data_IF_228440092627
#
_entry.id   IF_228440092627
#
_cell.length_a   1.000
_cell.length_b   1.000
_cell.length_c   1.000
_cell.angle_alpha   90.00
_cell.angle_beta   90.00
_cell.angle_gamma   90.00
#
_symmetry.space_group_name_H-M   'P 1'
#
loop_
_entity.id
_entity.type
_entity.pdbx_description
1 polymer ?
#
# COMPACT_ATOMS: atom_id res chain seq x y z
N UNK A 1 -38.53 -37.65 17.51
CA UNK A 1 -37.52 -36.55 17.05
C UNK A 1 -36.23 -36.44 17.14
N UNK A 2 -35.45 -37.06 16.62
CA UNK A 2 -34.07 -37.16 17.01
C UNK A 2 -33.03 -35.71 16.55
N UNK A 3 -33.03 -35.15 17.62
CA UNK A 3 -31.96 -34.19 17.56
C UNK A 3 -30.40 -34.65 17.31
N UNK A 4 -29.92 -34.20 16.09
CA UNK A 4 -28.64 -34.70 15.31
C UNK A 4 -27.77 -33.29 16.38
N UNK A 5 -26.73 -34.40 16.92
CA UNK A 5 -25.80 -33.64 17.91
C UNK A 5 -24.79 -33.23 17.09
N UNK A 6 -24.51 -31.75 16.38
CA UNK A 6 -23.69 -31.15 15.76
C UNK A 6 -22.35 -31.28 16.30
N UNK A 7 -21.42 -31.67 15.83
CA UNK A 7 -19.87 -32.49 16.69
C UNK A 7 -19.37 -30.79 17.05
N UNK A 8 -18.25 -31.05 17.94
CA UNK A 8 -17.96 -29.61 18.22
C UNK A 8 -17.35 -29.16 17.12
N UNK A 9 -17.07 -27.71 16.85
CA UNK A 9 -16.13 -27.59 15.40
C UNK A 9 -15.05 -27.07 16.30
N UNK A 10 -13.94 -28.34 15.87
CA UNK A 10 -12.45 -28.37 16.12
C UNK A 10 -11.72 -26.85 15.22
N UNK A 11 -11.41 -26.40 16.60
CA UNK A 11 -10.51 -24.88 16.03
C UNK A 11 -9.85 -25.21 15.00
N UNK A 12 -9.49 -24.62 13.91
CA UNK A 12 -8.48 -24.86 13.32
C UNK A 12 -6.93 -24.83 13.92
N UNK A 13 -6.35 -25.96 13.24
CA UNK A 13 -5.32 -26.43 13.78
C UNK A 13 -4.28 -25.18 13.64
N UNK A 14 -3.59 -24.59 14.61
CA UNK A 14 -2.36 -23.49 14.35
C UNK A 14 -1.42 -24.13 13.59
N UNK A 15 -0.69 -23.61 12.48
CA UNK A 15 0.23 -24.46 11.75
C UNK A 15 1.11 -22.91 11.70
N UNK A 16 2.54 -23.23 12.63
CA UNK A 16 3.36 -21.83 12.49
C UNK A 16 4.31 -21.44 11.43
N UNK A 17 4.32 -22.58 10.87
CA UNK A 17 4.91 -22.09 9.32
C UNK A 17 4.33 -21.28 8.11
N UNK A 18 3.23 -21.69 7.83
CA UNK A 18 2.10 -20.95 7.25
C UNK A 18 1.58 -19.48 8.02
N UNK A 19 1.64 -19.18 9.21
CA UNK A 19 1.55 -18.06 10.03
C UNK A 19 3.27 -17.10 9.72
N UNK A 20 4.37 -17.67 9.62
CA UNK A 20 5.68 -17.11 9.55
C UNK A 20 5.62 -16.86 7.92
N UNK A 21 5.20 -17.90 7.25
CA UNK A 21 5.29 -17.56 5.97
C UNK A 21 4.21 -16.23 4.97
N UNK A 22 2.80 -16.51 5.97
CA UNK A 22 2.16 -15.06 5.38
C UNK A 22 2.55 -13.43 6.20
N UNK A 23 3.88 -13.72 7.08
CA UNK A 23 4.10 -12.52 7.84
C UNK A 23 5.10 -12.40 6.89
N UNK A 24 5.62 -12.94 6.42
CA UNK A 24 6.85 -12.70 5.67
C UNK A 24 5.96 -12.25 3.92
N UNK A 25 4.92 -12.70 3.87
CA UNK A 25 4.57 -12.20 2.05
C UNK A 25 4.22 -10.44 2.50
N UNK A 26 3.27 -10.43 3.92
CA UNK A 26 2.72 -9.00 4.28
C UNK A 26 4.23 -7.97 4.17
N UNK A 27 5.10 -8.48 4.90
CA UNK A 27 6.19 -7.50 4.72
C UNK A 27 6.63 -7.14 3.47
N UNK A 28 7.08 -8.51 2.75
CA UNK A 28 7.44 -7.79 1.30
C UNK A 28 6.49 -7.11 0.30
N UNK A 29 5.18 -7.37 0.74
CA UNK A 29 3.64 -5.90 0.52
C UNK A 29 4.02 -4.71 0.59
N UNK A 30 4.52 -4.34 1.76
CA UNK A 30 4.81 -3.13 2.46
C UNK A 30 6.18 -2.79 2.15
N UNK A 31 7.21 -3.36 1.51
CA UNK A 31 8.67 -2.65 0.90
C UNK A 31 8.05 -3.23 -0.45
N UNK A 32 6.83 -3.41 -1.27
CA UNK A 32 7.00 -2.90 -2.69
C UNK A 32 6.01 -1.72 -2.72
N UNK A 33 5.38 -1.63 -1.81
CA UNK A 33 4.70 -0.64 -1.73
C UNK A 33 5.12 1.25 -1.35
N UNK A 34 6.14 0.65 -0.03
CA UNK A 34 7.08 1.94 -0.23
C UNK A 34 8.28 2.54 -1.24
N UNK A 35 8.79 1.01 -2.39
CA UNK A 35 9.55 1.02 -3.34
C UNK A 35 8.84 1.67 -4.25
N UNK A 36 7.09 1.86 -4.31
CA UNK A 36 6.60 2.43 -5.25
C UNK A 36 6.18 4.04 -5.13
N UNK A 37 6.05 4.87 -3.64
CA UNK A 37 6.19 5.36 -3.23
C UNK A 37 7.85 6.60 -3.74
N UNK A 38 8.84 6.07 -3.31
CA UNK A 38 10.15 6.76 -3.95
C UNK A 38 10.04 6.58 -5.02
N UNK A 39 9.98 5.56 -6.35
CA UNK A 39 9.48 6.02 -7.75
C UNK A 39 8.51 7.08 -7.35
N UNK A 40 7.59 7.02 -7.26
CA UNK A 40 6.60 8.05 -7.67
C UNK A 40 7.32 9.89 -7.33
N UNK A 41 8.32 9.57 -5.91
CA UNK A 41 8.92 11.00 -5.50
C UNK A 41 10.00 11.17 -6.68
N UNK A 42 10.28 10.51 -7.08
CA UNK A 42 11.37 10.64 -8.54
C UNK A 42 10.77 11.20 -9.54
N UNK A 43 9.78 10.69 -9.68
CA UNK A 43 9.06 11.36 -10.93
C UNK A 43 8.15 12.52 -10.92
N UNK A 44 8.02 13.04 -9.47
CA UNK A 44 6.86 13.90 -9.37
C UNK A 44 8.41 15.23 -9.38
N UNK A 45 9.68 14.84 -9.00
CA UNK A 45 10.95 15.76 -9.18
C UNK A 45 11.21 15.94 -10.57
N UNK A 46 11.49 14.87 -11.63
CA UNK A 46 11.26 15.13 -12.62
C UNK A 46 10.33 15.70 -13.60
N UNK A 47 9.06 15.74 -13.72
CA UNK A 47 7.78 16.57 -13.52
C UNK A 47 8.37 18.21 -13.40
N UNK A 48 8.43 18.11 -12.00
CA UNK A 48 9.01 19.64 -11.65
C UNK A 48 10.08 20.26 -12.67
N UNK A 49 11.28 19.02 -12.31
CA UNK A 49 11.83 20.19 -14.06
C UNK A 49 11.59 20.23 -15.39
N UNK A 50 10.77 19.23 -16.06
CA UNK A 50 10.55 19.13 -17.14
C UNK A 50 9.30 20.28 -17.25
N UNK A 51 9.43 21.12 -16.33
CA UNK A 51 8.61 22.64 -16.61
C UNK A 51 9.27 23.76 -17.33
N UNK A 52 8.36 23.34 -18.53
CA UNK A 52 9.49 24.65 -19.56
C UNK A 52 8.91 26.31 -19.78
N UNK A 53 9.01 26.57 -18.52
CA UNK A 53 8.62 27.86 -17.66
C UNK A 53 8.75 29.09 -18.69
N UNK A 54 9.53 29.31 -19.34
CA UNK A 54 10.04 30.18 -20.13
C UNK A 54 9.29 30.00 -21.53
N UNK A 55 8.44 29.14 -22.01
CA UNK A 55 7.69 28.96 -23.15
C UNK A 55 6.40 29.38 -22.73
N UNK A 56 6.14 30.64 -23.05
CA UNK A 56 5.07 31.30 -23.08
C UNK A 56 3.96 31.62 -23.81
N UNK A 57 3.99 31.06 -24.91
CA UNK A 57 3.07 30.63 -26.23
C UNK A 57 1.96 29.33 -25.93
N UNK A 58 0.35 30.17 -26.21
CA UNK A 58 -0.39 29.06 -25.98
C UNK A 58 -0.41 27.51 -25.60
N UNK A 59 0.68 26.82 -26.47
CA UNK A 59 0.66 25.44 -26.44
C UNK A 59 1.89 25.26 -25.20
N UNK A 60 3.03 26.28 -24.58
CA UNK A 60 3.50 26.09 -23.72
C UNK A 60 2.08 26.29 -22.38
N UNK A 61 2.00 27.12 -22.63
CA UNK A 61 0.72 27.11 -21.02
C UNK A 61 0.03 25.41 -21.04
N UNK A 62 -0.72 25.12 -22.44
CA UNK A 62 -1.85 23.47 -22.45
C UNK A 62 -0.48 22.72 -22.42
N UNK A 63 0.81 22.87 -22.32
CA UNK A 63 1.79 21.78 -21.76
C UNK A 63 1.98 21.70 -20.38
N UNK A 64 2.02 23.32 -19.88
CA UNK A 64 2.60 22.99 -18.18
C UNK A 64 0.86 22.80 -17.82
N UNK A 65 -0.31 23.02 -18.13
CA UNK A 65 -1.68 22.75 -17.74
C UNK A 65 -1.84 21.06 -17.88
N UNK A 66 -1.36 20.53 -18.65
CA UNK A 66 -1.44 18.71 -19.01
C UNK A 66 -0.24 18.30 -17.51
N UNK A 67 1.34 18.92 -17.84
CA UNK A 67 1.86 18.63 -16.47
C UNK A 67 1.18 18.31 -15.28
N UNK A 68 0.64 19.78 -15.18
CA UNK A 68 0.26 19.91 -13.37
C UNK A 68 -1.14 18.74 -13.29
N UNK A 69 -1.93 18.36 -14.38
CA UNK A 69 -3.07 17.70 -14.02
C UNK A 69 -2.02 15.84 -13.65
N UNK A 70 -1.21 15.71 -14.06
CA UNK A 70 -0.81 14.05 -14.15
C UNK A 70 0.45 14.16 -12.71
N UNK A 71 0.84 15.47 -12.45
CA UNK A 71 1.14 15.73 -11.50
C UNK A 71 0.67 15.47 -10.20
N UNK A 72 -0.68 16.25 -10.22
CA UNK A 72 -1.62 16.04 -9.24
C UNK A 72 -2.18 14.48 -8.80
N UNK A 73 -2.61 14.10 -10.25
CA UNK A 73 -2.84 12.60 -10.27
C UNK A 73 -1.75 11.67 -8.94
N UNK A 74 -0.48 11.73 -9.77
CA UNK A 74 0.57 10.83 -9.07
C UNK A 74 0.89 10.74 -7.85
N UNK A 75 0.53 12.24 -7.25
CA UNK A 75 0.61 12.72 -5.62
C UNK A 75 -0.47 12.27 -5.23
N UNK A 76 -2.01 11.75 -5.38
CA UNK A 76 -2.76 11.29 -4.97
C UNK A 76 -3.00 9.61 -4.87
N UNK A 77 -2.09 8.73 -5.85
CA UNK A 77 -1.70 7.64 -6.06
C UNK A 77 -0.41 7.61 -5.04
N UNK A 78 0.11 8.24 -4.74
CA UNK A 78 1.22 8.52 -4.20
C UNK A 78 0.79 7.81 -2.73
N UNK A 79 0.30 9.41 -2.00
CA UNK A 79 -0.59 9.42 -0.80
C UNK A 79 -1.16 8.14 -0.29
N UNK A 80 -2.08 7.36 -1.66
CA UNK A 80 -2.90 6.22 -1.41
C UNK A 80 -2.02 4.78 -1.12
N UNK A 81 -0.48 5.17 -1.62
CA UNK A 81 0.23 3.63 -1.93
C UNK A 81 1.25 4.16 -0.22
N UNK A 82 0.96 4.82 -0.18
CA UNK A 82 1.64 5.16 1.59
C UNK A 82 1.02 5.12 2.47
N UNK A 83 -0.36 5.17 2.24
CA UNK A 83 -1.48 5.03 3.50
C UNK A 83 -1.43 3.57 3.62
N UNK A 84 -1.50 2.78 2.28
CA UNK A 84 -1.93 1.45 2.12
C UNK A 84 -0.14 0.72 3.29
N UNK A 85 0.74 1.13 2.76
CA UNK A 85 2.12 0.74 2.94
C UNK A 85 1.57 0.55 4.93
N UNK A 86 1.10 1.73 5.73
CA UNK A 86 0.95 2.13 6.90
C UNK A 86 0.13 0.82 7.06
N UNK A 87 -1.05 1.10 6.10
CA UNK A 87 -1.72 -0.31 6.90
C UNK A 87 -1.88 -1.73 7.32
N UNK A 88 -1.29 -2.00 6.16
CA UNK A 88 -0.46 -3.14 5.95
C UNK A 88 0.78 -3.65 7.21
N UNK A 89 1.40 -2.47 7.47
CA UNK A 89 2.28 -2.93 8.61
C UNK A 89 1.71 -2.71 9.87
N UNK A 90 0.96 -2.28 10.22
CA UNK A 90 0.00 -2.13 11.41
C UNK A 90 -1.03 -2.88 11.64
N UNK A 91 -1.44 -3.39 10.70
CA UNK A 91 -2.16 -4.94 10.35
C UNK A 91 -0.88 -6.25 11.30
N UNK A 92 -0.12 -6.24 10.52
CA UNK A 92 0.78 -7.22 10.59
C UNK A 92 1.39 -6.89 12.26
N UNK A 93 1.13 -5.74 12.73
CA UNK A 93 1.68 -5.58 14.18
C UNK A 93 0.73 -5.87 15.01
N UNK A 94 -0.50 -5.46 14.64
CA UNK A 94 -1.76 -6.04 15.59
C UNK A 94 -2.16 -7.57 15.52
N UNK A 95 -1.71 -8.05 14.63
CA UNK A 95 -1.79 -9.44 14.55
C UNK A 95 -0.68 -10.17 15.13
N UNK A 96 0.05 -10.01 15.40
CA UNK A 96 1.55 -10.20 16.01
C UNK A 96 1.36 -9.90 17.88
N UNK A 97 0.38 -8.97 18.18
CA UNK A 97 0.27 -8.24 19.76
C UNK A 97 -0.91 -9.30 19.96
N UNK A 98 -1.89 -9.43 19.46
CA UNK A 98 -3.31 -10.53 20.00
C UNK A 98 -2.78 -11.70 19.72
N UNK A 99 -1.95 -12.23 19.27
CA UNK A 99 -1.03 -13.45 19.68
C UNK A 99 -0.54 -13.55 21.36
N UNK A 100 0.04 -12.80 21.70
CA UNK A 100 1.12 -12.43 22.88
C UNK A 100 -0.07 -12.42 23.45
N UNK A 101 -1.51 -12.19 23.92
CA UNK A 101 -2.22 -11.89 24.92
C UNK A 101 -3.22 -12.99 24.95
N UNK A 102 -2.98 -13.98 24.18
CA UNK A 102 -3.91 -15.50 23.79
C UNK A 102 -2.92 -16.62 24.37
N UNK A 103 -1.99 -16.52 24.88
CA UNK A 103 -0.33 -17.18 25.67
C UNK A 103 -0.68 -16.60 26.56
#
# INVERSE_FOLDING_TARGET
MSVGLMPPATPPAFDPLECASRGHEVQRLAWRANACVDQADTVLAALRRAQLEDWQSPAGRAYRATVAVHASELQRARESLEAAAAAILRHSQSASVSRKADQ
#
